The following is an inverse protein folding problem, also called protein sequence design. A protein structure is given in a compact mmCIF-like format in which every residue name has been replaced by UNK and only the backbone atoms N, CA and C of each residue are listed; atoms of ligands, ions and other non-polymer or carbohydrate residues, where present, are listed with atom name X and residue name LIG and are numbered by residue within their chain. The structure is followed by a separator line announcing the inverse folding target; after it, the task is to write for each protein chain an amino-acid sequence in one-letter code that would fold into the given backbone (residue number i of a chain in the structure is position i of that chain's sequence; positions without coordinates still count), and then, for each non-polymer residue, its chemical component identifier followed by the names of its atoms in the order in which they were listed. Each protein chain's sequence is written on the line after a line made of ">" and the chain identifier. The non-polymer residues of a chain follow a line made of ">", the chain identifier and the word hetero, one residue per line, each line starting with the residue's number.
data_IF_119323334066
#
_entry.id   IF_119323334066
#
_cell.length_a   1.000
_cell.length_b   1.000
_cell.length_c   1.000
_cell.angle_alpha   90.00
_cell.angle_beta   90.00
_cell.angle_gamma   90.00
#
_symmetry.space_group_name_H-M   'P 1'
#
loop_
_entity.id
_entity.type
_entity.pdbx_description
1 polymer ?
#
# COMPACT_ATOMS: atom_id res chain seq x y z
N UNK A 1 29.33 -72.92 5.09
CA UNK A 1 28.43 -71.51 4.76
C UNK A 1 29.31 -71.08 4.08
N UNK A 2 28.49 -70.68 2.36
CA UNK A 2 29.11 -69.77 1.71
C UNK A 2 29.16 -68.42 1.96
N UNK A 3 30.67 -67.82 1.84
CA UNK A 3 30.59 -66.63 2.02
C UNK A 3 29.83 -65.55 1.38
N UNK A 4 30.20 -64.44 1.92
CA UNK A 4 29.39 -63.31 1.35
C UNK A 4 30.54 -62.85 0.62
N UNK A 5 29.94 -62.40 -0.68
CA UNK A 5 31.34 -61.95 -1.64
C UNK A 5 30.75 -60.47 -1.98
N UNK A 6 29.80 -60.45 -2.02
CA UNK A 6 29.22 -58.55 -2.48
C UNK A 6 27.62 -58.32 -1.94
N UNK A 7 28.03 -56.89 -1.72
CA UNK A 7 26.85 -56.38 -1.48
C UNK A 7 26.73 -55.25 -1.85
N UNK A 8 25.09 -54.25 -1.68
CA UNK A 8 25.21 -52.91 -2.82
C UNK A 8 23.73 -52.33 -2.15
N UNK A 9 23.26 -51.15 -2.08
CA UNK A 9 22.04 -50.82 -2.04
C UNK A 9 22.08 -50.34 -2.93
N UNK A 10 20.55 -50.01 -3.29
CA UNK A 10 19.47 -49.02 -4.53
C UNK A 10 19.12 -47.92 -3.51
N UNK A 11 19.17 -47.08 -4.24
CA UNK A 11 19.06 -45.62 -3.39
C UNK A 11 18.51 -44.80 -4.83
N UNK A 12 17.45 -44.21 -4.67
CA UNK A 12 17.04 -43.37 -6.22
C UNK A 12 16.52 -44.14 -7.42
N UNK A 13 17.40 -45.68 -7.84
CA UNK A 13 17.44 -46.73 -8.60
C UNK A 13 18.90 -46.36 -9.23
N UNK A 14 20.20 -45.69 -8.45
CA UNK A 14 21.50 -45.89 -8.34
C UNK A 14 22.03 -47.00 -7.44
N UNK A 15 22.75 -47.92 -7.51
CA UNK A 15 23.61 -48.67 -6.88
C UNK A 15 24.86 -47.97 -6.32
N UNK A 16 25.15 -48.32 -5.31
CA UNK A 16 26.13 -48.14 -4.56
C UNK A 16 26.40 -49.56 -3.68
N UNK A 17 27.91 -49.65 -3.71
CA UNK A 17 28.64 -51.34 -3.49
C UNK A 17 29.35 -50.77 -1.55
N UNK A 18 28.82 -51.59 -1.07
CA UNK A 18 29.19 -51.98 0.04
C UNK A 18 30.68 -52.36 0.03
N UNK A 19 31.39 -52.16 1.11
CA UNK A 19 33.02 -52.77 1.36
C UNK A 19 32.33 -53.52 2.70
N UNK A 20 33.20 -54.61 3.13
CA UNK A 20 33.26 -55.46 3.97
C UNK A 20 34.65 -55.09 4.99
N UNK A 21 34.48 -54.78 6.21
CA UNK A 21 35.51 -54.17 7.13
C UNK A 21 35.74 -55.03 8.62
N UNK A 22 36.11 -55.51 9.04
CA UNK A 22 35.72 -55.80 10.84
C UNK A 22 34.62 -56.61 11.06
N UNK A 23 34.23 -57.49 9.93
CA UNK A 23 33.16 -58.74 9.93
C UNK A 23 31.58 -57.78 9.73
N UNK A 24 31.53 -56.29 9.20
CA UNK A 24 30.46 -55.59 8.54
C UNK A 24 30.61 -55.08 7.29
N UNK A 25 29.15 -55.10 6.99
CA UNK A 25 29.25 -54.63 5.21
C UNK A 25 28.73 -52.82 5.71
N UNK A 26 29.25 -52.25 5.33
CA UNK A 26 29.02 -50.68 4.89
C UNK A 26 29.00 -50.31 3.54
N UNK A 27 27.75 -48.98 3.60
CA UNK A 27 27.90 -48.51 2.28
C UNK A 27 27.61 -46.83 2.47
N UNK A 28 28.16 -45.62 2.01
CA UNK A 28 28.06 -44.55 1.95
C UNK A 28 27.58 -44.31 0.57
N UNK A 29 25.68 -43.49 1.31
CA UNK A 29 25.04 -42.78 -0.06
C UNK A 29 24.83 -41.77 0.46
N UNK A 30 25.13 -40.58 -0.88
CA UNK A 30 24.76 -39.12 -0.48
C UNK A 30 22.83 -39.52 -1.03
N UNK A 31 22.65 -38.24 0.01
CA UNK A 31 21.32 -38.07 0.31
C UNK A 31 20.61 -37.35 -1.12
N UNK A 32 21.25 -36.54 -1.96
CA UNK A 32 21.17 -35.63 -2.02
C UNK A 32 20.88 -34.22 -1.33
N UNK A 33 19.95 -33.29 -2.50
CA UNK A 33 19.54 -31.92 -1.97
C UNK A 33 18.03 -31.83 -2.11
N UNK A 34 17.30 -32.76 -2.44
CA UNK A 34 16.37 -32.76 -2.92
C UNK A 34 15.33 -33.06 -1.57
N UNK A 35 14.26 -32.77 -1.21
CA UNK A 35 13.34 -33.03 0.21
C UNK A 35 12.54 -34.27 -0.55
N UNK A 36 12.63 -35.11 0.49
CA UNK A 36 11.95 -36.66 0.44
C UNK A 36 10.33 -36.21 0.81
N UNK A 37 10.19 -34.39 1.11
CA UNK A 37 8.75 -34.22 1.47
C UNK A 37 7.39 -34.64 0.56
N UNK A 38 7.60 -34.82 -0.69
CA UNK A 38 6.63 -35.20 -1.92
C UNK A 38 6.92 -36.75 -2.41
N UNK A 39 7.84 -36.91 -1.81
CA UNK A 39 7.54 -38.53 -1.81
C UNK A 39 6.55 -39.68 -0.74
N UNK A 40 6.23 -40.57 -1.38
CA UNK A 40 5.25 -41.38 -0.29
C UNK A 40 5.95 -41.89 1.43
N UNK A 41 5.27 -41.39 2.12
CA UNK A 41 5.61 -41.66 3.17
C UNK A 41 6.48 -40.48 3.90
N UNK A 42 6.83 -39.24 2.74
CA UNK A 42 8.20 -38.26 3.13
C UNK A 42 9.24 -39.36 3.02
N UNK A 43 9.65 -40.16 2.65
CA UNK A 43 11.00 -40.96 2.74
C UNK A 43 11.48 -41.27 0.98
N UNK A 44 12.34 -41.81 1.06
CA UNK A 44 13.29 -41.94 -0.32
C UNK A 44 13.41 -44.06 0.31
N UNK A 45 12.67 -44.71 -0.40
CA UNK A 45 13.32 -46.04 0.50
C UNK A 45 14.74 -46.62 -0.14
N UNK A 46 15.62 -47.73 0.27
CA UNK A 46 16.46 -48.14 0.21
C UNK A 46 16.51 -49.65 -0.10
N UNK A 47 17.09 -50.13 -0.80
CA UNK A 47 17.15 -51.85 -1.07
C UNK A 47 18.59 -52.47 -0.74
N UNK A 48 18.42 -53.14 0.09
CA UNK A 48 20.09 -53.55 0.42
C UNK A 48 19.96 -55.00 -0.55
N UNK A 49 21.12 -55.20 -1.07
CA UNK A 49 21.24 -56.83 -1.69
C UNK A 49 22.66 -57.36 -1.60
N UNK A 50 22.45 -58.63 -0.63
CA UNK A 50 23.74 -59.14 -0.84
C UNK A 50 23.82 -60.49 -1.20
N UNK A 51 24.95 -60.83 -1.70
CA UNK A 51 25.43 -62.23 -2.87
C UNK A 51 26.35 -63.13 -1.70
N UNK A 52 26.01 -64.34 -2.28
CA UNK A 52 26.94 -65.50 -1.56
C UNK A 52 28.16 -66.09 -2.90
N UNK A 53 28.82 -66.34 -2.67
CA UNK A 53 29.68 -67.16 -3.10
C UNK A 53 29.74 -68.18 -4.29
N UNK A 54 28.00 -68.80 -3.59
CA UNK A 54 27.69 -69.44 -5.34
C UNK A 54 26.21 -68.48 -6.15
N UNK A 55 26.64 -67.49 -5.98
CA UNK A 55 25.48 -66.17 -6.27
C UNK A 55 24.02 -66.59 -6.50
N UNK A 56 23.94 -66.71 -5.69
CA UNK A 56 22.48 -66.16 -4.69
C UNK A 56 22.40 -65.41 -3.75
N UNK A 57 20.96 -64.91 -4.05
CA UNK A 57 21.11 -63.49 -3.62
C UNK A 57 19.80 -63.25 -2.69
N UNK A 58 20.28 -61.77 -1.75
CA UNK A 58 19.02 -61.86 -0.88
C UNK A 58 18.83 -60.00 -1.26
N UNK A 59 17.26 -59.53 -0.86
CA UNK A 59 17.22 -58.61 -1.23
C UNK A 59 16.26 -57.84 0.09
N UNK A 60 16.52 -57.07 0.80
CA UNK A 60 16.21 -56.54 1.83
C UNK A 60 14.94 -54.79 1.46
N UNK A 61 14.05 -55.09 1.61
CA UNK A 61 13.32 -53.72 1.10
C UNK A 61 12.96 -52.83 2.26
N UNK A 62 12.79 -51.67 2.04
CA UNK A 62 12.08 -50.56 3.21
C UNK A 62 10.60 -51.07 3.35
N UNK A 63 9.74 -52.61 3.06
CA UNK A 63 9.07 -52.69 3.20
C UNK A 63 9.15 -54.13 4.81
N UNK A 64 10.37 -54.69 5.21
CA UNK A 64 10.66 -55.57 6.01
C UNK A 64 10.03 -55.18 7.28
N UNK A 65 9.70 -56.55 8.03
CA UNK A 65 8.77 -56.02 9.12
C UNK A 65 9.79 -55.50 10.47
N UNK A 66 11.34 -55.86 10.24
CA UNK A 66 12.00 -55.98 11.28
C UNK A 66 12.81 -54.63 11.25
N UNK A 67 13.39 -54.41 9.73
CA UNK A 67 14.34 -53.78 9.41
C UNK A 67 14.34 -52.44 8.71
N UNK A 68 12.71 -52.49 7.73
CA UNK A 68 12.22 -51.44 6.98
C UNK A 68 12.14 -49.95 7.14
N UNK A 69 11.80 -49.86 8.39
CA UNK A 69 11.70 -48.08 9.00
C UNK A 69 13.41 -47.71 8.67
N UNK A 70 14.27 -48.81 9.41
CA UNK A 70 15.76 -48.04 8.78
C UNK A 70 16.24 -47.77 7.33
N UNK A 71 15.39 -48.28 6.73
CA UNK A 71 15.87 -48.41 5.20
C UNK A 71 14.88 -47.16 4.53
N UNK A 72 14.01 -46.93 5.27
CA UNK A 72 12.88 -45.05 4.44
C UNK A 72 14.06 -44.18 5.40
N UNK A 73 14.29 -43.38 4.24
CA UNK A 73 15.71 -42.33 4.56
C UNK A 73 14.58 -41.03 4.56
N UNK A 74 14.14 -40.11 5.40
CA UNK A 74 13.98 -38.97 5.08
C UNK A 74 14.88 -37.88 4.83
N UNK A 75 14.74 -37.26 3.54
CA UNK A 75 15.72 -36.19 3.32
C UNK A 75 15.09 -34.74 3.59
N UNK A 76 15.69 -34.03 4.11
CA UNK A 76 15.24 -32.37 4.36
C UNK A 76 16.02 -31.59 3.35
N UNK A 77 15.46 -31.02 3.03
CA UNK A 77 16.43 -29.74 2.35
C UNK A 77 16.37 -28.71 3.27
N UNK A 78 17.39 -27.81 2.91
CA UNK A 78 17.57 -26.54 3.55
C UNK A 78 17.46 -25.17 2.89
N UNK A 79 16.91 -25.25 1.93
CA UNK A 79 16.63 -23.33 1.36
C UNK A 79 15.32 -22.76 2.19
N UNK A 80 15.69 -21.87 3.10
CA UNK A 80 14.20 -21.15 3.40
C UNK A 80 13.42 -20.89 2.29
N UNK A 81 12.04 -20.80 2.66
CA UNK A 81 10.82 -20.18 1.96
C UNK A 81 11.24 -18.51 1.78
N UNK A 82 10.73 -17.61 1.05
CA UNK A 82 10.27 -16.56 0.99
C UNK A 82 8.85 -15.92 1.33
N UNK A 83 8.94 -15.05 2.18
CA UNK A 83 7.73 -14.15 2.32
C UNK A 83 8.09 -12.78 2.13
N UNK A 84 7.45 -12.56 0.87
CA UNK A 84 7.56 -10.76 0.72
C UNK A 84 6.13 -9.75 0.71
N UNK A 85 6.38 -8.50 1.00
CA UNK A 85 5.01 -7.57 1.18
C UNK A 85 5.17 -6.80 -0.07
N UNK A 86 3.64 -6.89 -1.11
CA UNK A 86 3.99 -7.01 -2.26
C UNK A 86 3.58 -4.87 -2.19
N UNK A 87 2.82 -4.55 -1.13
CA UNK A 87 1.79 -3.52 -1.36
C UNK A 87 1.36 -3.09 0.57
N UNK A 88 1.70 -2.39 1.17
CA UNK A 88 1.94 -1.10 0.69
C UNK A 88 3.51 -1.47 0.30
N UNK A 89 4.12 -0.14 0.00
CA UNK A 89 5.55 -0.25 -0.43
C UNK A 89 5.84 0.55 0.96
N UNK A 90 7.62 -0.01 1.33
CA UNK A 90 8.26 0.61 2.37
C UNK A 90 8.22 2.53 2.46
N UNK A 91 7.69 2.88 3.22
CA UNK A 91 7.76 4.41 3.53
C UNK A 91 6.67 5.03 2.94
N UNK A 92 5.60 4.50 2.18
CA UNK A 92 5.00 5.24 1.29
C UNK A 92 4.04 6.02 2.25
N UNK A 93 3.15 6.92 2.07
CA UNK A 93 1.83 7.51 2.80
C UNK A 93 0.95 7.69 1.98
N UNK A 94 -0.25 7.12 2.97
CA UNK A 94 -1.40 6.53 1.85
C UNK A 94 -2.54 7.18 3.02
N UNK A 95 -3.64 7.57 1.70
CA UNK A 95 -4.87 8.79 2.38
C UNK A 95 -6.05 8.22 2.45
N UNK A 96 -5.74 7.06 2.93
CA UNK A 96 -7.56 6.32 3.15
C UNK A 96 -6.94 5.40 4.49
N UNK A 97 -8.03 5.01 5.38
CA UNK A 97 -7.66 4.44 6.70
C UNK A 97 -7.89 2.98 6.56
N UNK A 98 -8.16 2.23 5.27
CA UNK A 98 -8.53 1.25 4.57
C UNK A 98 -7.45 0.91 3.51
N UNK A 99 -6.63 -0.50 3.42
CA UNK A 99 -5.67 -0.93 2.79
C UNK A 99 -5.81 -2.01 1.81
N UNK A 100 -5.32 -2.23 0.73
CA UNK A 100 -5.22 -3.72 0.48
C UNK A 100 -3.44 -4.18 0.71
N UNK A 101 -3.18 -4.89 1.30
CA UNK A 101 -1.91 -5.99 2.03
C UNK A 101 -2.13 -6.63 1.04
N UNK A 102 -0.74 -6.51 0.06
CA UNK A 102 -0.77 -8.10 -0.90
C UNK A 102 0.08 -8.36 -0.66
N UNK A 103 0.31 -10.05 -0.40
CA UNK A 103 1.38 -10.76 0.57
C UNK A 103 1.53 -12.12 -0.77
N UNK A 104 3.17 -12.38 -1.12
CA UNK A 104 3.09 -13.42 -1.97
C UNK A 104 4.15 -14.48 -0.93
N UNK A 105 3.86 -15.46 -0.88
CA UNK A 105 4.87 -16.93 -0.37
C UNK A 105 5.59 -17.74 -1.23
N UNK A 106 6.71 -17.91 -1.12
CA UNK A 106 6.81 -19.06 -2.39
C UNK A 106 7.93 -20.07 -1.30
N UNK A 107 7.96 -21.24 -1.56
CA UNK A 107 8.97 -22.14 -1.61
C UNK A 107 9.96 -22.77 -2.57
N UNK A 108 11.39 -22.61 -2.99
CA UNK A 108 12.32 -23.20 -4.11
C UNK A 108 12.83 -24.38 -3.61
N UNK A 109 12.94 -25.23 -2.38
CA UNK A 109 13.44 -25.99 -1.98
C UNK A 109 12.77 -27.22 -2.17
N UNK A 110 11.67 -27.11 -2.52
CA UNK A 110 10.72 -28.60 -2.94
C UNK A 110 9.97 -29.43 -2.13
N UNK A 111 10.01 -28.95 -0.50
CA UNK A 111 9.40 -29.16 0.34
C UNK A 111 8.03 -28.87 0.86
N UNK A 112 7.86 -27.68 -0.02
CA UNK A 112 6.59 -27.36 -0.46
C UNK A 112 6.22 -25.96 1.04
N UNK A 113 5.49 -24.71 1.55
CA UNK A 113 5.14 -24.03 2.51
C UNK A 113 3.81 -24.66 3.27
N UNK A 114 4.52 -24.37 4.46
CA UNK A 114 3.49 -25.37 5.60
C UNK A 114 2.58 -23.81 6.00
N UNK A 115 1.63 -24.19 5.41
CA UNK A 115 0.63 -22.54 5.09
C UNK A 115 0.14 -23.04 6.91
N UNK A 116 -0.46 -23.84 7.77
CA UNK A 116 -0.44 -23.50 9.31
C UNK A 116 0.73 -22.78 10.01
N UNK A 117 1.72 -22.42 9.46
CA UNK A 117 2.75 -22.01 10.13
C UNK A 117 2.83 -20.36 9.74
N UNK A 118 2.03 -19.95 9.25
CA UNK A 118 2.55 -18.39 8.52
C UNK A 118 1.83 -17.51 9.78
N UNK A 119 2.72 -16.26 10.19
CA UNK A 119 2.45 -15.50 10.67
C UNK A 119 2.45 -14.23 10.01
N UNK A 120 0.86 -13.73 10.23
CA UNK A 120 1.22 -12.34 9.22
C UNK A 120 0.49 -11.36 10.66
N UNK A 121 1.00 -10.09 10.97
CA UNK A 121 0.88 -9.68 11.53
C UNK A 121 0.30 -8.02 10.51
N UNK A 122 -0.68 -6.95 11.60
CA UNK A 122 -0.32 -5.79 11.30
C UNK A 122 -0.40 -4.87 12.49
N UNK A 123 0.53 -3.58 12.80
CA UNK A 123 0.98 -3.50 13.29
C UNK A 123 1.09 -4.12 15.05
N UNK A 124 2.06 -5.46 15.16
CA UNK A 124 2.52 -6.48 15.69
C UNK A 124 1.27 -7.01 16.16
N UNK A 125 0.07 -7.35 15.79
CA UNK A 125 -1.35 -7.98 16.05
C UNK A 125 -1.53 -9.17 15.18
N UNK A 126 -1.51 -9.72 15.50
CA UNK A 126 -1.65 -11.30 14.16
C UNK A 126 -2.87 -11.11 13.50
N UNK A 127 -3.25 -11.54 12.65
CA UNK A 127 -3.98 -11.52 11.85
C UNK A 127 -4.72 -13.24 11.44
N UNK A 128 -6.04 -13.53 12.11
CA UNK A 128 -5.82 -15.21 11.74
C UNK A 128 -7.38 -15.27 11.32
N UNK A 129 -7.88 -13.87 10.75
CA UNK A 129 -8.79 -14.17 10.21
C UNK A 129 -9.08 -13.48 8.88
N UNK A 130 -9.91 -13.53 7.83
CA UNK A 130 -9.81 -12.85 6.70
C UNK A 130 -8.63 -13.00 5.29
N UNK A 131 -8.12 -13.79 5.80
CA UNK A 131 -6.63 -13.98 5.24
C UNK A 131 -7.12 -15.30 4.23
N UNK A 132 -7.01 -15.54 2.70
CA UNK A 132 -6.82 -15.96 1.80
C UNK A 132 -6.10 -16.68 0.89
N UNK A 133 -5.22 -17.68 0.86
CA UNK A 133 -4.01 -17.87 -0.04
C UNK A 133 -4.64 -18.51 -1.35
N UNK A 134 -3.93 -17.93 -2.44
CA UNK A 134 -4.50 -18.83 -3.80
C UNK A 134 -2.70 -19.20 -4.68
N UNK A 135 -2.78 -20.27 -5.53
CA UNK A 135 -2.09 -20.28 -6.15
C UNK A 135 -1.88 -19.60 -7.32
N UNK A 136 -0.58 -18.72 -7.56
CA UNK A 136 -0.31 -17.94 -8.90
C UNK A 136 1.16 -18.53 -9.17
N UNK A 137 1.47 -18.97 -10.41
CA UNK A 137 2.69 -19.74 -10.77
C UNK A 137 3.81 -20.36 -9.58
N UNK A 138 2.90 -20.93 -9.20
CA UNK A 138 3.98 -21.65 -7.95
C UNK A 138 4.42 -20.26 -7.04
N UNK A 139 3.41 -19.56 -6.40
CA UNK A 139 3.11 -18.93 -5.48
C UNK A 139 2.24 -18.56 -4.72
N UNK A 140 2.08 -18.65 -3.29
CA UNK A 140 1.08 -18.52 -2.70
C UNK A 140 0.90 -16.63 -2.41
N UNK A 141 -0.02 -16.73 -2.64
CA UNK A 141 -0.56 -14.96 -3.09
C UNK A 141 -1.89 -14.44 -2.20
N UNK A 142 -1.59 -13.42 -1.37
CA UNK A 142 -3.54 -13.07 -0.65
C UNK A 142 -3.36 -11.53 -1.08
N UNK A 143 -4.17 -11.23 -0.99
CA UNK A 143 -4.83 -9.93 -0.49
C UNK A 143 -5.77 -9.73 0.67
N UNK A 144 -5.15 -9.22 1.66
CA UNK A 144 -6.15 -8.72 2.97
C UNK A 144 -6.22 -6.94 2.85
N UNK A 145 -7.53 -7.23 3.15
CA UNK A 145 -8.25 -6.00 3.36
C UNK A 145 -7.75 -4.84 4.66
N UNK A 146 -7.16 -4.62 5.10
CA UNK A 146 -7.15 -4.07 5.87
C UNK A 146 -7.81 -2.79 6.25
N UNK A 147 -8.52 -2.74 7.40
CA UNK A 147 -9.96 -1.69 7.93
C UNK A 147 -9.43 -0.78 8.96
N UNK A 148 -9.78 0.47 9.38
CA UNK A 148 -9.52 1.43 10.33
C UNK A 148 -7.94 1.06 11.11
N UNK A 149 -7.07 1.56 9.58
CA UNK A 149 -5.40 1.69 10.15
C UNK A 149 -5.74 3.06 11.16
N UNK A 150 -4.72 3.84 11.74
CA UNK A 150 -4.87 4.77 12.46
C UNK A 150 -4.23 6.05 11.69
N UNK A 151 -4.13 6.97 11.56
CA UNK A 151 -3.34 7.96 11.14
C UNK A 151 -2.13 7.92 11.65
N UNK A 152 -0.72 8.21 10.80
CA UNK A 152 0.36 8.19 11.83
C UNK A 152 1.26 7.16 11.24
N UNK A 153 1.98 5.96 11.98
CA UNK A 153 2.87 5.10 11.43
C UNK A 153 1.82 3.58 11.49
N UNK A 154 2.36 2.73 10.77
CA UNK A 154 1.42 1.62 10.60
C UNK A 154 2.48 0.62 9.71
N UNK A 155 2.53 -1.05 10.44
CA UNK A 155 3.79 -1.81 9.88
C UNK A 155 2.35 -3.03 9.66
N UNK A 156 3.77 -3.22 8.68
CA UNK A 156 3.07 -5.39 8.36
C UNK A 156 4.17 -6.16 8.36
N UNK A 157 4.29 -7.01 8.94
CA UNK A 157 4.87 -8.28 8.91
C UNK A 157 4.53 -9.66 8.54
N UNK A 158 5.14 -10.60 7.89
CA UNK A 158 4.82 -11.52 7.56
C UNK A 158 5.74 -12.43 7.55
N UNK A 159 5.92 -13.91 7.88
CA UNK A 159 6.95 -15.09 7.98
C UNK A 159 6.35 -16.39 7.82
N UNK A 160 6.99 -17.28 7.59
CA UNK A 160 6.20 -18.99 7.12
C UNK A 160 7.29 -19.75 7.45
N UNK A 161 6.97 -20.96 7.64
CA UNK A 161 8.18 -21.99 7.42
C UNK A 161 7.55 -23.02 6.36
N UNK A 162 8.67 -23.97 5.93
CA UNK A 162 8.05 -24.87 5.12
C UNK A 162 8.04 -26.17 6.01
N UNK A 163 7.75 -27.43 4.72
CA UNK A 163 7.19 -29.00 5.41
C UNK A 163 8.66 -29.15 6.26
N UNK A 164 9.89 -28.91 5.28
CA UNK A 164 11.12 -29.43 6.08
C UNK A 164 11.72 -28.67 7.32
N UNK A 165 10.68 -27.72 7.89
CA UNK A 165 11.24 -26.71 8.80
C UNK A 165 11.65 -25.78 8.32
N UNK A 166 12.16 -25.35 7.93
CA UNK A 166 13.16 -24.08 7.30
C UNK A 166 12.08 -22.92 7.80
N UNK A 167 12.84 -21.43 8.02
CA UNK A 167 11.81 -20.82 8.58
C UNK A 167 12.16 -19.93 7.51
N UNK A 168 11.55 -18.79 6.73
CA UNK A 168 11.71 -17.57 6.48
C UNK A 168 12.40 -16.73 7.35
N UNK A 169 13.07 -15.39 6.51
CA UNK A 169 13.43 -14.34 7.17
C UNK A 169 11.85 -13.44 7.43
N UNK A 170 11.88 -12.64 8.19
CA UNK A 170 10.68 -11.41 8.30
C UNK A 170 10.19 -10.65 7.87
N UNK A 171 9.26 -10.75 6.93
CA UNK A 171 9.30 -9.52 5.43
C UNK A 171 8.34 -8.79 6.12
N UNK A 172 9.29 -7.09 6.54
CA UNK A 172 8.68 -5.98 7.46
C UNK A 172 8.55 -5.16 6.48
N UNK A 173 7.24 -4.49 6.20
CA UNK A 173 6.66 -2.84 6.05
C UNK A 173 6.02 -1.98 6.90
N UNK A 174 6.71 -0.70 6.44
CA UNK A 174 6.55 0.31 7.60
C UNK A 174 5.77 1.67 6.54
N UNK A 175 4.51 1.78 6.52
CA UNK A 175 3.65 3.04 6.01
C UNK A 175 3.00 4.11 6.87
N UNK A 176 2.84 5.06 6.43
CA UNK A 176 2.02 5.82 7.16
C UNK A 176 0.49 6.12 6.42
N UNK A 177 -0.06 6.57 7.10
CA UNK A 177 -1.61 6.84 7.07
C UNK A 177 -1.51 8.00 7.41
N UNK A 178 -2.54 9.32 6.06
CA UNK A 178 -2.68 10.29 6.27
C UNK A 178 -4.66 10.90 6.02
N UNK A 179 -5.31 10.59 6.59
CA UNK A 179 -7.01 11.01 6.26
C UNK A 179 -7.01 12.25 6.36
N UNK A 180 -6.23 13.24 6.85
CA UNK A 180 -6.66 14.89 6.74
C UNK A 180 -6.28 15.42 5.64
N UNK A 181 -7.26 16.49 5.21
CA UNK A 181 -7.01 17.02 4.22
C UNK A 181 -6.27 18.22 3.97
N UNK A 182 -5.64 19.26 3.76
CA UNK A 182 -5.28 20.40 3.92
C UNK A 182 -5.96 21.04 4.62
N UNK A 183 -5.46 22.20 5.14
CA UNK A 183 -6.57 23.56 5.68
C UNK A 183 -6.11 24.66 4.70
N UNK A 184 -7.94 25.29 4.50
CA UNK A 184 -7.28 26.29 3.33
C UNK A 184 -8.20 27.42 3.95
N UNK A 185 -7.42 28.76 4.30
CA UNK A 185 -8.30 30.24 5.04
C UNK A 185 -8.23 31.06 4.15
N UNK A 186 -9.66 31.36 3.68
CA UNK A 186 -9.17 32.51 2.82
C UNK A 186 -10.36 33.72 4.00
N UNK A 187 -9.06 34.96 3.97
CA UNK A 187 -9.25 35.92 4.61
C UNK A 187 -9.31 36.94 4.09
N UNK A 188 -9.61 37.16 2.15
CA UNK A 188 -10.17 38.32 1.04
C UNK A 188 -10.24 37.60 -0.03
N UNK A 189 -11.18 37.72 -0.94
CA UNK A 189 -12.33 38.73 -0.33
C UNK A 189 -13.10 38.08 0.66
N UNK A 190 -13.91 38.84 1.42
CA UNK A 190 -14.83 38.14 2.36
C UNK A 190 -16.05 37.71 1.60
N UNK A 191 -16.79 36.63 2.24
CA UNK A 191 -18.10 36.16 1.42
C UNK A 191 -19.37 37.33 1.12
N UNK A 192 -19.83 37.42 -0.36
CA UNK A 192 -20.88 38.46 -0.49
C UNK A 192 -20.18 39.88 -0.80
N UNK A 193 -18.76 40.24 -0.81
CA UNK A 193 -18.03 41.97 -1.22
C UNK A 193 -19.08 41.77 -2.38
N UNK A 194 -19.28 42.87 -2.23
CA UNK A 194 -19.75 44.14 -3.57
C UNK A 194 -18.53 45.13 -3.39
N UNK A 195 -18.60 45.51 -4.80
CA UNK A 195 -16.86 46.06 -5.20
C UNK A 195 -17.25 47.13 -6.36
N UNK A 196 -16.72 48.49 -6.42
CA UNK A 196 -16.77 49.17 -7.35
C UNK A 196 -15.83 49.23 -8.50
N UNK A 197 -14.85 47.94 -8.04
CA UNK A 197 -13.48 47.97 -8.43
C UNK A 197 -13.61 46.20 -9.28
N UNK A 198 -13.30 46.21 -10.30
CA UNK A 198 -13.07 45.11 -11.18
C UNK A 198 -11.54 44.12 -10.93
N UNK A 199 -10.53 44.59 -9.99
CA UNK A 199 -9.65 43.87 -9.18
C UNK A 199 -9.77 44.01 -8.16
N UNK A 200 -9.65 42.26 -7.83
CA UNK A 200 -10.05 41.99 -6.27
C UNK A 200 -8.69 41.01 -6.15
N UNK A 201 -7.91 41.36 -4.71
CA UNK A 201 -7.37 40.45 -4.07
C UNK A 201 -7.76 39.08 -3.54
N UNK A 202 -7.32 38.05 -3.68
CA UNK A 202 -7.66 36.78 -3.38
C UNK A 202 -6.36 36.69 -1.72
N UNK A 203 -6.90 36.45 -0.86
CA UNK A 203 -5.72 35.99 -0.44
C UNK A 203 -5.90 34.96 0.77
N UNK A 204 -5.17 34.86 1.66
CA UNK A 204 -5.32 33.69 2.73
C UNK A 204 -3.80 32.73 3.01
N UNK A 205 -4.21 31.54 4.06
CA UNK A 205 -3.17 31.04 4.14
C UNK A 205 -3.94 28.97 3.85
N UNK A 206 -2.96 28.21 3.71
CA UNK A 206 -3.02 27.14 2.86
C UNK A 206 -2.11 26.15 4.16
N UNK A 207 -2.18 24.95 4.39
CA UNK A 207 -1.12 24.07 5.09
C UNK A 207 -1.37 22.64 4.79
N UNK A 208 -0.55 21.38 4.90
CA UNK A 208 -1.23 20.19 4.86
C UNK A 208 -1.99 20.30 6.06
N UNK A 209 -2.27 18.91 5.88
CA UNK A 209 -3.35 18.65 6.72
C UNK A 209 -2.77 17.72 7.82
N UNK A 210 -1.24 17.07 8.09
CA UNK A 210 -0.64 16.22 9.03
C UNK A 210 0.84 16.42 8.62
N UNK A 211 1.76 16.07 9.38
CA UNK A 211 3.19 16.49 9.02
C UNK A 211 3.63 15.30 8.25
N UNK A 212 2.86 13.93 7.91
CA UNK A 212 3.29 13.21 6.95
C UNK A 212 2.98 13.43 5.65
N UNK A 213 3.07 14.50 5.22
CA UNK A 213 2.31 15.71 3.79
C UNK A 213 2.94 16.26 3.63
N UNK A 214 3.01 16.82 2.40
CA UNK A 214 3.63 18.50 2.50
C UNK A 214 2.13 18.82 1.37
N UNK A 215 1.96 20.69 1.25
CA UNK A 215 1.32 21.23 0.32
C UNK A 215 1.62 21.44 -0.93
N UNK A 216 0.93 20.98 -1.99
CA UNK A 216 1.72 20.71 -2.94
C UNK A 216 1.40 21.65 -3.44
N UNK A 217 -0.04 22.50 -3.54
CA UNK A 217 -0.49 23.59 -4.57
C UNK A 217 -1.48 24.36 -4.02
N UNK A 218 -1.64 25.54 -4.31
CA UNK A 218 -2.52 26.37 -4.06
C UNK A 218 -3.20 26.81 -5.31
N UNK A 219 -4.39 26.81 -5.86
CA UNK A 219 -5.24 27.15 -7.28
C UNK A 219 -5.92 28.27 -6.76
N UNK A 220 -6.14 29.22 -7.45
CA UNK A 220 -7.53 30.60 -7.93
C UNK A 220 -7.83 29.79 -8.65
N UNK A 221 -9.37 29.99 -9.45
CA UNK A 221 -9.80 29.69 -10.46
C UNK A 221 -9.30 28.67 -11.28
N UNK A 222 -8.07 27.61 -11.00
CA UNK A 222 -7.71 27.04 -11.50
C UNK A 222 -6.14 27.15 -12.04
N UNK A 223 -5.95 28.01 -11.58
CA UNK A 223 -4.65 28.77 -11.82
C UNK A 223 -3.82 28.64 -10.17
N UNK A 224 -2.50 27.91 -10.71
CA UNK A 224 -1.93 27.96 -9.28
C UNK A 224 -1.01 29.45 -8.92
N UNK A 225 -0.96 29.66 -7.86
CA UNK A 225 -0.42 30.71 -6.89
C UNK A 225 -0.03 30.05 -6.32
N UNK A 226 1.72 31.45 -6.13
CA UNK A 226 2.82 30.90 -4.76
C UNK A 226 2.30 31.02 -3.77
N UNK A 227 2.74 30.21 -3.04
CA UNK A 227 2.84 29.51 -1.35
C UNK A 227 4.04 30.25 -0.86
N UNK A 228 3.70 31.17 -0.33
CA UNK A 228 4.81 31.88 0.79
C UNK A 228 5.15 31.11 2.12
N UNK A 229 6.03 31.67 3.12
CA UNK A 229 6.55 31.06 4.31
C UNK A 229 5.26 31.53 5.26
N UNK A 230 5.25 30.28 5.85
CA UNK A 230 3.79 30.21 6.88
C UNK A 230 2.59 29.72 5.66
N UNK A 231 2.87 29.50 4.83
CA UNK A 231 1.34 29.07 3.83
C UNK A 231 0.81 29.99 2.92
N UNK A 232 1.05 31.02 3.47
CA UNK A 232 0.64 32.45 2.55
C UNK A 232 0.42 32.49 1.56
N UNK A 233 -0.30 33.14 0.79
CA UNK A 233 -1.04 33.07 -0.46
C UNK A 233 -1.78 34.83 -0.55
N UNK A 234 -1.45 35.20 -1.63
CA UNK A 234 -1.95 36.04 -2.41
C UNK A 234 -2.09 36.24 -3.78
N UNK A 235 -2.92 37.27 -4.50
CA UNK A 235 -3.00 37.12 -5.79
C UNK A 235 -4.42 38.22 -6.19
N UNK A 236 -3.90 39.14 -7.20
CA UNK A 236 -4.63 40.11 -7.70
C UNK A 236 -5.33 39.08 -8.74
N UNK A 237 -6.87 39.44 -9.13
CA UNK A 237 -7.17 38.66 -10.27
C UNK A 237 -8.50 39.89 -10.95
N UNK A 238 -8.59 39.39 -12.05
CA UNK A 238 -9.85 40.29 -12.31
C UNK A 238 -11.13 40.12 -12.91
N UNK A 239 -12.16 40.36 -12.40
CA UNK A 239 -13.42 39.92 -12.48
C UNK A 239 -14.62 40.87 -13.38
N UNK A 240 -15.49 39.93 -13.88
CA UNK A 240 -16.33 40.44 -14.74
C UNK A 240 -17.84 41.42 -13.81
N UNK A 241 -18.11 42.63 -14.43
CA UNK A 241 -19.47 42.77 -14.22
C UNK A 241 -19.75 41.92 -13.66
N UNK A 242 -21.09 42.29 -12.82
CA UNK A 242 -22.14 41.63 -11.96
C UNK A 242 -21.47 40.31 -10.96
N UNK A 243 -22.31 39.54 -10.92
CA UNK A 243 -21.89 38.37 -9.71
C UNK A 243 -20.86 37.31 -10.51
N UNK A 244 -19.57 37.05 -9.96
CA UNK A 244 -18.77 36.63 -9.69
C UNK A 244 -18.94 35.45 -8.83
N UNK A 245 -18.20 34.09 -9.46
CA UNK A 245 -17.78 33.05 -8.49
C UNK A 245 -16.09 32.86 -8.58
N UNK A 246 -15.22 32.66 -7.13
CA UNK A 246 -13.67 32.86 -7.21
C UNK A 246 -13.76 31.21 -6.50
N UNK A 247 -13.34 29.91 -6.93
CA UNK A 247 -13.06 28.77 -6.61
C UNK A 247 -11.57 28.68 -5.87
N UNK A 248 -11.27 28.52 -5.02
CA UNK A 248 -9.68 28.40 -4.49
C UNK A 248 -9.89 26.61 -3.77
N UNK A 249 -8.88 26.65 -4.10
CA UNK A 249 -8.49 24.90 -4.12
C UNK A 249 -6.36 24.99 -3.35
N UNK A 250 -7.00 24.17 -2.23
CA UNK A 250 -5.63 24.03 -1.88
C UNK A 250 -5.58 22.13 -1.56
N UNK A 251 -4.51 22.01 -2.64
CA UNK A 251 -3.85 20.45 -2.32
C UNK A 251 -2.40 19.38 -1.62
N UNK A 252 -2.51 18.72 -1.32
CA UNK A 252 -1.16 18.27 -0.85
C UNK A 252 -0.77 17.02 -1.67
N UNK A 253 0.52 16.60 -0.90
CA UNK A 253 1.17 15.85 -2.19
C UNK A 253 0.55 14.53 -1.80
N UNK A 254 -0.19 14.11 -1.31
CA UNK A 254 -1.08 12.68 -1.83
C UNK A 254 -2.14 13.09 -2.56
N UNK A 255 -2.51 14.11 -2.54
CA UNK A 255 -3.53 14.67 -3.75
C UNK A 255 -5.08 14.86 -3.37
N UNK A 256 -4.85 14.89 -1.82
CA UNK A 256 -6.33 15.53 -0.94
C UNK A 256 -6.47 16.62 -1.03
N UNK A 257 -7.81 17.42 -1.51
CA UNK A 257 -8.00 18.72 -1.60
C UNK A 257 -8.85 19.46 -0.68
N UNK A 258 -8.28 20.91 -0.53
CA UNK A 258 -9.80 21.26 -0.18
C UNK A 258 -10.27 22.60 -0.76
N UNK A 259 -11.99 22.76 -0.88
CA UNK A 259 -11.90 24.12 -1.47
C UNK A 259 -12.74 24.64 -1.03
N UNK A 260 -12.67 26.19 -1.21
CA UNK A 260 -13.21 27.36 -0.72
C UNK A 260 -13.95 28.15 -1.95
N UNK A 261 -14.96 28.40 -1.86
CA UNK A 261 -15.85 29.34 -2.91
C UNK A 261 -15.73 30.70 -2.37
N UNK A 262 -15.87 31.97 -2.85
CA UNK A 262 -16.28 33.00 -2.46
C UNK A 262 -17.30 33.73 -3.68
N UNK A 263 -18.23 34.22 -3.11
CA UNK A 263 -19.13 35.18 -4.04
C UNK A 263 -18.48 36.81 -3.84
N UNK A 264 -18.58 37.44 -5.12
CA UNK A 264 -18.24 38.86 -5.53
C UNK A 264 -19.04 39.11 -6.00
N UNK A 265 -19.53 40.40 -5.90
CA UNK A 265 -20.12 40.90 -7.15
C UNK A 265 -19.82 42.84 -7.32
N UNK A 266 -19.16 42.46 -8.37
CA UNK A 266 -18.61 43.78 -9.23
C UNK A 266 -19.77 44.56 -9.54
N UNK A 267 -19.73 46.07 -9.59
CA UNK A 267 -20.77 47.47 -9.92
C UNK A 267 -19.94 48.21 -10.13
N UNK A 268 -19.11 48.94 -11.31
CA UNK A 268 -18.18 49.70 -11.24
C UNK A 268 -19.10 51.12 -12.13
N UNK A 269 -20.59 50.46 -12.30
CA UNK A 269 -21.43 51.50 -13.10
C UNK A 269 -21.95 52.73 -11.72
N UNK A 270 -21.72 54.02 -12.28
CA UNK A 270 -22.41 54.39 -11.64
C UNK A 270 -24.09 55.45 -11.50
N UNK A 271 -24.78 55.55 -10.49
CA UNK A 271 -26.29 56.10 -10.55
C UNK A 271 -26.61 57.10 -11.53
N UNK A 272 -27.08 57.00 -12.34
CA UNK A 272 -27.58 58.49 -13.18
C UNK A 272 -28.43 59.14 -12.28
N UNK A 273 -28.17 60.75 -12.77
CA UNK A 273 -29.64 61.14 -11.65
C UNK A 273 -30.07 61.90 -13.34
N UNK A 274 -31.65 61.75 -13.45
CA UNK A 274 -32.64 62.40 -14.38
C UNK A 274 -33.45 63.13 -13.77
N UNK A 275 -34.06 63.82 -14.71
CA UNK A 275 -35.92 64.37 -14.61
C UNK A 275 -35.54 65.55 -13.68
N UNK A 276 -34.66 66.30 -13.50
CA UNK A 276 -34.35 66.98 -12.62
C UNK A 276 -35.08 68.42 -12.76
N UNK A 277 -35.95 68.59 -11.86
CA UNK A 277 -36.88 69.60 -12.21
C UNK A 277 -36.70 70.96 -10.80
N UNK A 278 -36.36 71.75 -11.02
CA UNK A 278 -36.72 73.04 -9.74
C UNK A 278 -38.17 73.75 -9.80
N UNK A 279 -38.61 73.82 -9.11
CA UNK A 279 -40.33 74.22 -8.60
C UNK A 279 -40.24 75.73 -8.81
N UNK A 280 -39.62 76.09 -8.80
CA UNK A 280 -38.54 77.95 -9.17
C UNK A 280 -37.52 78.17 -9.12
N UNK A 281 -36.78 78.94 -10.10
CA UNK A 281 -35.45 79.07 -10.68
C UNK A 281 -35.23 80.45 -10.16
N UNK A 282 -35.67 80.90 -9.41
CA UNK A 282 -35.63 82.38 -8.79
C UNK A 282 -36.37 82.32 -7.11
N UNK A 283 -35.72 82.90 -6.31
CA UNK A 283 -36.31 82.63 -4.88
C UNK A 283 -35.59 83.31 -4.28
N UNK A 284 -36.36 84.51 -3.09
CA UNK A 284 -36.11 85.65 -2.20
C UNK A 284 -34.91 84.51 -1.34
N UNK A 285 -34.05 85.84 -1.33
CA UNK A 285 -33.09 85.50 0.27
C UNK A 285 -33.03 85.16 0.94
N UNK A 286 -32.94 84.11 1.68
CA UNK A 286 -33.42 82.70 2.68
C UNK A 286 -34.77 81.89 2.21
N UNK A 287 -35.23 81.80 1.47
CA UNK A 287 -35.93 81.12 0.58
C UNK A 287 -35.59 79.86 0.70
N UNK A 288 -36.50 78.97 0.53
CA UNK A 288 -36.26 77.56 0.06
C UNK A 288 -36.76 76.99 -1.38
N UNK A 289 -35.21 76.51 -1.61
CA UNK A 289 -35.23 75.72 -3.54
C UNK A 289 -35.89 74.37 -2.80
N UNK A 290 -36.47 74.32 -3.63
CA UNK A 290 -37.53 72.75 -3.87
C UNK A 290 -36.74 71.83 -5.43
N UNK A 291 -36.16 71.00 -5.09
CA UNK A 291 -35.70 69.80 -6.54
C UNK A 291 -36.28 68.85 -6.69
N UNK A 292 -36.83 68.00 -7.18
CA UNK A 292 -36.83 67.33 -7.73
C UNK A 292 -36.28 65.94 -8.62
N UNK A 293 -36.15 65.23 -8.59
CA UNK A 293 -35.25 64.64 -9.68
C UNK A 293 -35.22 62.75 -9.61
N UNK A 294 -34.50 62.23 -10.57
CA UNK A 294 -34.84 60.71 -10.30
C UNK A 294 -33.61 60.44 -10.54
N UNK A 295 -33.24 59.35 -9.61
CA UNK A 295 -31.92 58.88 -9.67
C UNK A 295 -32.29 57.13 -9.88
N UNK A 296 -31.29 56.29 -11.26
CA UNK A 296 -31.30 55.20 -11.32
C UNK A 296 -30.20 54.18 -11.73
N UNK A 297 -29.90 53.57 -11.13
CA UNK A 297 -28.50 52.36 -11.16
C UNK A 297 -28.61 51.49 -12.28
N UNK A 298 -27.48 51.86 -13.34
CA UNK A 298 -28.03 50.58 -14.28
C UNK A 298 -27.47 49.13 -14.29
N UNK A 299 -27.02 49.14 -12.76
CA UNK A 299 -26.62 47.58 -12.32
C UNK A 299 -27.96 46.97 -12.05
N UNK A 300 -28.82 47.67 -11.73
CA UNK A 300 -30.10 47.04 -10.77
C UNK A 300 -31.27 47.07 -12.20
N UNK A 301 -30.74 46.79 -13.65
CA UNK A 301 -31.84 46.88 -14.86
C UNK A 301 -32.13 45.90 -14.93
#
# INVERSE_FOLDING_TARGET
>A
MSEITRAYAVYKGQQYNASYSEGEWSVDIPSGSESSYSQANHTYPIELHAFDAAGNETIMYATDDTYGDQLNIRVLEKTKPTATIVSPTEGSVLGSATQDIKMELQDAGGSGLNMASVIFKVNNVQVTQGVSWSDQGGKKVCTYHAANLSDGSNSVSLQVTDNDGNVSDVATVSFVISTSAPTLNVTSPTEGLLTNSNKVTVAGTAAAGSDAVTLSSVKINGETVSVGSGGAFSKEITLSEGANTITIVAEDSIGKTTTVTRHVTVDTQAPIISDVEAEATTVDANGTIHLTFKVTDPADA
#
